data_IF_134636762235
#
_entry.id   IF_134636762235
#
_cell.length_a   1.000
_cell.length_b   1.000
_cell.length_c   1.000
_cell.angle_alpha   90.00
_cell.angle_beta   90.00
_cell.angle_gamma   90.00
#
_symmetry.space_group_name_H-M   'P 1'
#
loop_
_entity.id
_entity.type
_entity.pdbx_description
1 polymer ?
#
# COMPACT_ATOMS: atom_id res chain seq x y z
N UNK A 1 -12.89 -15.70 11.87
CA UNK A 1 -13.63 -15.59 13.27
C UNK A 1 -13.76 -14.56 14.23
N UNK A 2 -15.12 -13.21 13.50
CA UNK A 2 -14.94 -12.34 14.33
C UNK A 2 -16.03 -12.17 15.82
N UNK A 3 -15.26 -11.47 16.74
CA UNK A 3 -15.79 -12.04 17.80
C UNK A 3 -16.70 -10.47 18.21
N UNK A 4 -18.09 -10.67 19.15
CA UNK A 4 -18.69 -9.59 18.95
C UNK A 4 -18.12 -9.66 20.68
N UNK A 5 -18.76 -8.11 21.12
CA UNK A 5 -18.42 -7.72 22.38
C UNK A 5 -19.16 -8.75 23.60
N UNK A 6 -20.46 -8.99 22.98
CA UNK A 6 -20.97 -10.24 23.46
C UNK A 6 -20.19 -11.30 23.86
N UNK A 7 -19.58 -12.00 22.64
CA UNK A 7 -18.36 -13.27 22.61
C UNK A 7 -17.33 -13.33 23.68
N UNK A 8 -16.49 -11.64 23.47
CA UNK A 8 -15.75 -11.71 24.30
C UNK A 8 -15.83 -11.53 25.63
N UNK A 9 -17.00 -11.04 26.23
CA UNK A 9 -17.40 -10.92 27.62
C UNK A 9 -18.08 -12.47 27.79
N UNK A 10 -18.22 -13.26 26.79
CA UNK A 10 -19.07 -14.76 27.43
C UNK A 10 -17.94 -15.62 27.32
N UNK A 11 -16.69 -15.54 26.82
CA UNK A 11 -15.01 -15.96 26.63
C UNK A 11 -14.43 -15.69 28.43
N UNK A 12 -14.96 -14.40 28.20
CA UNK A 12 -14.38 -13.91 29.61
C UNK A 12 -14.67 -14.78 30.49
N UNK A 13 -16.36 -15.32 30.86
CA UNK A 13 -17.04 -15.42 31.70
C UNK A 13 -17.10 -17.26 31.51
N UNK A 14 -16.62 -17.58 31.17
CA UNK A 14 -16.99 -19.63 30.93
C UNK A 14 -15.62 -19.84 31.80
N UNK A 15 -16.10 -20.66 32.55
CA UNK A 15 -15.66 -21.60 33.86
C UNK A 15 -13.94 -22.03 33.93
N UNK A 16 -13.41 -22.81 35.16
CA UNK A 16 -12.12 -22.30 35.45
C UNK A 16 -11.43 -23.45 34.68
N UNK A 17 -12.27 -24.27 33.67
CA UNK A 17 -11.25 -25.51 33.31
C UNK A 17 -10.44 -24.97 31.85
N UNK A 18 -11.26 -23.67 31.62
CA UNK A 18 -10.15 -22.97 30.77
C UNK A 18 -10.48 -21.37 31.12
N UNK A 19 -9.00 -21.03 31.58
CA UNK A 19 -9.16 -20.00 32.40
C UNK A 19 -9.23 -18.70 31.16
N UNK A 20 -10.85 -18.62 31.22
CA UNK A 20 -10.85 -17.35 30.28
C UNK A 20 -9.93 -16.45 29.59
N UNK A 21 -9.85 -16.23 28.25
CA UNK A 21 -8.63 -14.86 28.19
C UNK A 21 -8.83 -13.52 28.70
N UNK A 22 -7.78 -12.90 29.36
CA UNK A 22 -7.90 -11.61 29.58
C UNK A 22 -8.12 -10.58 28.21
N UNK A 23 -9.22 -9.41 28.68
CA UNK A 23 -9.36 -8.79 27.12
C UNK A 23 -7.61 -8.42 26.39
N UNK A 24 -6.74 -8.40 27.13
CA UNK A 24 -5.47 -8.23 27.08
C UNK A 24 -5.13 -8.99 26.08
N UNK A 25 -4.81 -10.02 26.84
CA UNK A 25 -4.76 -11.48 25.62
C UNK A 25 -5.44 -11.66 24.76
N UNK A 26 -6.60 -10.92 24.57
CA UNK A 26 -7.56 -11.26 23.25
C UNK A 26 -7.06 -10.02 22.48
N UNK A 27 -6.84 -8.90 23.14
CA UNK A 27 -6.00 -7.89 22.11
C UNK A 27 -5.03 -8.24 21.74
N UNK A 28 -4.02 -8.77 22.20
CA UNK A 28 -3.03 -9.61 21.72
C UNK A 28 -2.70 -10.05 20.87
N UNK A 29 -3.85 -11.60 20.56
CA UNK A 29 -4.23 -12.48 19.81
C UNK A 29 -4.75 -11.77 18.57
N UNK A 30 -5.90 -11.04 18.76
CA UNK A 30 -6.37 -10.49 17.46
C UNK A 30 -5.19 -9.46 16.92
N UNK A 31 -4.42 -8.65 17.50
CA UNK A 31 -3.14 -8.18 16.22
C UNK A 31 -2.22 -9.39 15.87
N UNK A 32 -2.05 -10.47 16.52
CA UNK A 32 -0.98 -11.32 16.39
C UNK A 32 -1.72 -11.87 14.92
N UNK A 33 -3.09 -12.51 14.87
CA UNK A 33 -4.10 -13.18 14.07
C UNK A 33 -3.28 -11.97 12.64
N UNK A 34 -4.29 -10.87 12.71
CA UNK A 34 -4.01 -10.04 11.83
C UNK A 34 -2.97 -10.06 11.09
N UNK A 35 -1.75 -9.73 12.31
CA UNK A 35 -0.25 -9.45 11.45
C UNK A 35 0.14 -10.79 10.97
N UNK A 36 -0.20 -11.89 10.87
CA UNK A 36 0.34 -13.39 9.75
C UNK A 36 -1.13 -12.93 9.24
N UNK A 37 -1.95 -12.44 8.97
CA UNK A 37 -3.17 -12.56 7.91
C UNK A 37 -2.88 -12.37 6.52
N UNK A 38 -3.16 -13.31 5.61
CA UNK A 38 -2.86 -12.64 3.88
C UNK A 38 -3.08 -11.27 3.71
N UNK A 39 -4.74 -10.84 4.17
CA UNK A 39 -4.53 -9.44 4.29
C UNK A 39 -3.74 -8.53 4.83
N UNK A 40 -3.00 -8.75 5.61
CA UNK A 40 -1.67 -7.70 6.60
C UNK A 40 -0.84 -7.35 5.27
N UNK A 41 -0.44 -8.84 4.28
CA UNK A 41 0.63 -8.88 3.30
C UNK A 41 0.55 -8.21 2.27
N UNK A 42 -0.90 -7.94 2.19
CA UNK A 42 -1.35 -7.56 0.86
C UNK A 42 -1.37 -5.90 1.02
N UNK A 43 -1.51 -5.73 2.42
CA UNK A 43 -1.48 -3.84 2.65
C UNK A 43 -0.47 -3.55 2.55
N UNK A 44 0.77 -4.65 2.98
CA UNK A 44 2.29 -4.03 3.16
C UNK A 44 3.20 -3.61 1.45
N UNK A 45 2.33 -5.35 0.67
CA UNK A 45 2.67 -5.00 -0.78
C UNK A 45 2.29 -3.92 -1.35
N UNK A 46 0.84 -3.62 -1.37
CA UNK A 46 0.16 -2.55 -2.01
C UNK A 46 1.06 -1.09 -1.46
N UNK A 47 1.09 -0.82 -0.23
CA UNK A 47 2.38 0.15 0.35
C UNK A 47 3.59 -0.02 -0.28
N UNK A 48 4.21 -1.04 -0.65
CA UNK A 48 5.47 -1.10 -1.52
C UNK A 48 5.55 -0.67 -2.60
N UNK A 49 4.71 -1.33 -3.31
CA UNK A 49 4.03 -0.66 -5.10
C UNK A 49 4.06 0.82 -5.06
N UNK A 50 3.15 1.21 -4.37
CA UNK A 50 2.73 2.74 -4.04
C UNK A 50 3.86 3.60 -3.99
N UNK A 51 5.32 3.37 -3.09
CA UNK A 51 5.84 3.96 -2.73
C UNK A 51 7.12 3.43 -4.39
N UNK A 52 6.88 2.94 -5.23
CA UNK A 52 7.50 2.28 -6.34
C UNK A 52 8.96 0.99 -5.78
N UNK A 53 8.30 0.09 -4.99
CA UNK A 53 9.34 -0.81 -4.91
C UNK A 53 8.35 -1.89 -4.36
N UNK A 54 8.40 -2.31 -6.19
CA UNK A 54 7.94 -3.59 -6.82
C UNK A 54 9.60 -4.79 -6.95
N UNK A 55 9.05 -6.06 -7.27
CA UNK A 55 9.61 -7.24 -7.01
C UNK A 55 10.70 -6.80 -7.89
N UNK A 56 11.13 -6.40 -9.13
CA UNK A 56 12.18 -5.83 -10.01
C UNK A 56 13.65 -5.64 -9.31
N UNK A 57 12.93 -5.07 -7.51
CA UNK A 57 14.37 -4.48 -7.33
C UNK A 57 14.52 -5.75 -6.49
N UNK A 58 14.45 -7.16 -6.41
CA UNK A 58 14.90 -7.94 -5.85
C UNK A 58 15.75 -8.91 -7.37
N UNK A 59 15.58 -8.58 -8.59
CA UNK A 59 16.12 -8.86 -9.46
C UNK A 59 17.59 -8.95 -9.07
N UNK A 60 18.22 -10.40 -9.47
CA UNK A 60 19.77 -10.62 -9.43
C UNK A 60 20.07 -11.36 -10.59
N UNK A 61 21.50 -10.82 -11.11
CA UNK A 61 22.02 -12.00 -12.27
C UNK A 61 23.32 -12.83 -11.49
N UNK A 62 23.29 -14.07 -11.86
CA UNK A 62 24.33 -15.01 -11.54
C UNK A 62 25.35 -14.71 -11.92
N UNK A 63 25.92 -14.26 -12.91
CA UNK A 63 27.04 -13.73 -13.53
C UNK A 63 27.10 -12.14 -13.49
N UNK A 64 28.56 -11.96 -12.44
CA UNK A 64 28.80 -10.67 -12.21
C UNK A 64 29.25 -9.80 -13.07
N UNK A 65 29.46 -10.43 -14.39
CA UNK A 65 30.08 -9.77 -15.36
C UNK A 65 28.79 -9.02 -16.55
N UNK A 66 27.87 -9.50 -16.30
CA UNK A 66 26.42 -9.02 -16.92
C UNK A 66 25.90 -7.72 -16.29
N UNK A 67 25.19 -7.28 -17.09
CA UNK A 67 24.27 -6.32 -16.55
C UNK A 67 23.25 -6.60 -15.79
N UNK A 68 22.51 -5.72 -14.87
CA UNK A 68 22.06 -6.34 -13.73
C UNK A 68 20.99 -5.04 -13.51
N UNK A 69 20.24 -4.34 -14.92
CA UNK A 69 19.28 -3.19 -14.86
C UNK A 69 17.38 -3.74 -14.16
N UNK A 70 17.51 -2.68 -13.13
CA UNK A 70 16.02 -3.13 -12.22
C UNK A 70 15.53 -1.56 -12.66
N UNK A 71 14.91 -1.45 -13.28
CA UNK A 71 13.97 -0.55 -14.01
C UNK A 71 12.34 -0.58 -13.45
N UNK A 72 12.22 0.40 -12.46
CA UNK A 72 11.03 0.10 -11.98
C UNK A 72 10.36 1.66 -12.85
N UNK A 73 9.37 1.29 -12.93
CA UNK A 73 8.08 2.17 -13.42
C UNK A 73 6.30 2.47 -12.27
N UNK A 74 6.27 4.02 -11.97
CA UNK A 74 5.88 4.58 -10.85
C UNK A 74 4.29 3.86 -11.52
N UNK A 75 3.65 2.71 -12.26
CA UNK A 75 2.39 3.04 -12.69
C UNK A 75 1.22 2.62 -11.95
N UNK A 76 1.86 1.99 -10.46
CA UNK A 76 0.70 1.56 -9.56
C UNK A 76 -0.31 2.83 -9.09
N UNK A 77 0.99 3.87 -8.31
CA UNK A 77 1.01 5.29 -8.16
C UNK A 77 -0.02 6.07 -9.15
N UNK A 78 0.86 5.75 -10.74
CA UNK A 78 -0.31 6.62 -11.57
C UNK A 78 -1.60 6.17 -11.41
N UNK A 79 -2.32 4.76 -11.63
CA UNK A 79 -3.17 4.24 -11.83
C UNK A 79 -4.39 4.93 -10.44
N UNK A 80 -3.60 4.63 -8.92
CA UNK A 80 -4.20 5.01 -7.75
C UNK A 80 -4.65 6.40 -7.65
N UNK A 81 -3.50 7.30 -8.03
CA UNK A 81 -3.59 8.84 -8.13
C UNK A 81 -4.82 9.45 -9.08
N UNK A 82 -4.60 8.36 -10.58
CA UNK A 82 -5.70 8.95 -11.41
C UNK A 82 -7.02 8.83 -10.93
N UNK A 83 -7.31 7.43 -10.19
CA UNK A 83 -9.13 7.33 -9.81
C UNK A 83 -9.35 8.21 -8.40
N UNK A 84 -8.37 8.43 -7.92
CA UNK A 84 -8.53 9.34 -6.45
C UNK A 84 -8.47 10.62 -7.36
N UNK A 85 -8.11 11.14 -8.24
CA UNK A 85 -8.15 12.37 -8.76
C UNK A 85 -9.35 12.62 -9.52
N UNK A 86 -10.01 11.98 -10.71
CA UNK A 86 -10.96 11.72 -11.27
C UNK A 86 -12.56 12.07 -9.85
N UNK A 87 -12.68 11.23 -9.16
CA UNK A 87 -13.60 11.40 -8.06
C UNK A 87 -13.74 12.91 -7.19
N UNK A 88 -12.37 12.74 -6.78
CA UNK A 88 -12.07 14.01 -5.72
C UNK A 88 -11.14 14.93 -5.60
N UNK A 89 -11.02 15.35 -7.33
CA UNK A 89 -10.42 16.56 -7.67
C UNK A 89 -11.67 17.57 -7.40
N UNK A 90 -12.92 18.08 -7.52
CA UNK A 90 -14.02 18.88 -8.01
C UNK A 90 -14.19 19.10 -6.77
N UNK A 91 -14.47 20.33 -5.81
CA UNK A 91 -15.50 20.13 -4.21
C UNK A 91 -16.32 19.90 -4.82
N UNK A 92 -16.72 19.54 -3.64
CA UNK A 92 -17.91 18.71 -3.45
C UNK A 92 -18.99 19.75 -2.54
N UNK A 93 -19.94 19.62 -2.62
CA UNK A 93 -20.99 20.70 -1.14
C UNK A 93 -21.91 19.40 -1.11
N UNK A 94 -22.41 20.11 0.34
CA UNK A 94 -23.17 19.05 1.08
C UNK A 94 -24.89 20.50 1.30
N UNK A 95 -26.31 20.20 0.12
CA UNK A 95 -27.37 20.72 0.22
C UNK A 95 -28.23 20.95 1.13
N UNK A 96 -28.68 21.86 2.24
CA UNK A 96 -29.38 21.25 2.97
C UNK A 96 -30.52 22.71 3.08
N UNK A 97 -31.63 22.08 3.04
CA UNK A 97 -32.80 23.45 3.68
C UNK A 97 -32.27 24.32 4.75
N UNK A 98 -31.98 23.94 5.81
CA UNK A 98 -31.30 24.65 7.16
C UNK A 98 -29.93 25.29 6.71
N UNK A 99 -29.95 26.82 6.76
CA UNK A 99 -29.24 27.64 6.41
C UNK A 99 -28.02 27.67 7.65
N UNK A 100 -28.80 27.99 9.06
CA UNK A 100 -27.31 27.08 10.13
C UNK A 100 -26.96 26.08 10.08
N UNK A 101 -27.43 25.09 10.00
CA UNK A 101 -26.55 23.24 9.49
C UNK A 101 -25.76 23.49 8.28
N UNK A 102 -26.21 24.38 7.46
CA UNK A 102 -25.55 24.18 5.93
C UNK A 102 -24.29 25.44 6.47
N UNK A 103 -24.04 26.16 7.28
CA UNK A 103 -22.71 26.83 7.60
C UNK A 103 -21.97 25.82 8.28
N UNK A 104 -22.59 25.43 9.41
CA UNK A 104 -21.95 24.43 10.39
C UNK A 104 -21.13 23.28 9.76
N UNK A 105 -21.91 23.15 8.32
CA UNK A 105 -20.95 22.02 7.49
C UNK A 105 -20.14 22.36 6.36
N UNK A 106 -20.44 23.78 6.16
CA UNK A 106 -19.34 24.11 5.01
C UNK A 106 -17.86 24.47 6.25
N UNK A 107 -17.97 24.88 7.21
CA UNK A 107 -17.22 25.19 8.25
C UNK A 107 -16.08 23.77 8.61
N UNK A 108 -17.19 22.53 8.90
CA UNK A 108 -16.76 21.51 9.22
C UNK A 108 -15.97 20.91 8.10
N UNK A 109 -16.37 20.99 6.50
CA UNK A 109 -15.94 20.19 5.49
C UNK A 109 -14.93 21.27 4.93
N UNK A 110 -13.87 21.89 5.50
CA UNK A 110 -12.65 22.73 5.25
C UNK A 110 -12.30 22.26 4.18
N UNK A 111 -11.03 23.15 4.19
CA UNK A 111 -9.90 22.59 2.81
C UNK A 111 -9.12 21.47 3.78
N UNK A 112 -9.07 21.90 4.94
CA UNK A 112 -8.22 20.55 5.73
C UNK A 112 -9.19 19.24 5.61
N UNK A 113 -9.98 18.92 5.83
CA UNK A 113 -11.22 17.98 5.83
C UNK A 113 -11.59 17.09 4.34
N UNK A 114 -11.36 18.08 3.42
CA UNK A 114 -11.01 17.58 1.88
C UNK A 114 -10.35 17.45 1.34
N UNK A 115 -8.94 17.66 2.25
CA UNK A 115 -7.84 17.05 1.85
C UNK A 115 -7.61 15.49 2.83
N UNK A 116 -8.24 15.36 3.62
CA UNK A 116 -8.11 14.18 4.15
C UNK A 116 -8.76 13.16 3.44
N UNK A 117 -10.35 13.33 3.27
CA UNK A 117 -10.92 13.12 2.17
C UNK A 117 -10.17 12.14 0.98
N UNK A 118 -9.64 13.12 0.33
CA UNK A 118 -8.46 12.72 -0.70
C UNK A 118 -7.95 11.72 -0.63
N UNK A 119 -6.90 11.87 1.08
CA UNK A 119 -5.89 10.79 1.65
C UNK A 119 -6.90 9.57 1.93
N UNK A 120 -8.14 9.32 1.95
CA UNK A 120 -8.75 8.79 2.75
C UNK A 120 -9.13 7.43 1.29
N UNK A 121 -9.72 8.50 0.29
CA UNK A 121 -9.96 7.94 -0.82
C UNK A 121 -8.59 6.88 -1.87
N UNK A 122 -7.54 7.36 -1.48
CA UNK A 122 -6.49 7.08 -1.84
C UNK A 122 -6.26 5.72 -1.12
N UNK A 123 -6.19 5.71 0.05
CA UNK A 123 -6.40 4.83 0.94
C UNK A 123 -7.07 3.78 0.55
N UNK A 124 -8.20 3.83 0.55
CA UNK A 124 -9.35 2.92 0.05
C UNK A 124 -8.60 2.29 -1.16
N UNK A 125 -8.40 2.99 -2.70
CA UNK A 125 -7.85 2.43 -4.20
C UNK A 125 -6.80 1.47 -3.41
N UNK A 126 -5.56 2.12 -2.74
CA UNK A 126 -4.61 1.44 -2.44
C UNK A 126 -4.86 0.40 -1.97
N UNK A 127 -5.51 0.04 -0.69
CA UNK A 127 -5.42 -0.66 0.44
C UNK A 127 -6.56 -1.40 0.69
N UNK A 128 -7.39 -1.29 -0.53
CA UNK A 128 -8.74 -1.50 -0.47
C UNK A 128 -9.78 -1.17 0.46
N UNK A 129 -9.21 -0.81 1.79
CA UNK A 129 -10.26 -0.38 2.30
C UNK A 129 -9.39 1.51 3.30
N UNK A 130 -9.86 1.81 3.70
CA UNK A 130 -9.46 3.22 4.58
C UNK A 130 -10.61 3.32 5.74
N UNK A 131 -9.42 3.87 6.60
CA UNK A 131 -10.29 4.43 8.57
C UNK A 131 -10.33 5.82 8.52
N UNK A 132 -11.25 6.42 9.16
CA UNK A 132 -11.38 7.41 9.22
C UNK A 132 -12.39 7.90 10.64
N UNK A 133 -11.43 7.83 11.73
CA UNK A 133 -12.14 8.49 13.46
C UNK A 133 -12.13 10.00 13.87
N UNK A 134 -13.23 9.89 13.60
CA UNK A 134 -13.86 11.34 14.22
C UNK A 134 -13.38 11.23 15.79
N UNK A 135 -12.90 12.67 16.29
CA UNK A 135 -12.87 12.80 17.37
C UNK A 135 -13.22 14.34 18.21
N UNK A 136 -13.47 14.22 19.20
CA UNK A 136 -13.73 16.19 19.61
C UNK A 136 -12.07 16.57 20.22
N UNK A 137 -11.08 17.80 19.57
CA UNK A 137 -10.08 17.88 19.86
C UNK A 137 -10.35 18.82 21.18
N UNK A 138 -9.66 19.15 21.35
CA UNK A 138 -9.08 20.35 23.32
C UNK A 138 -9.55 21.35 23.48
N UNK A 139 -10.46 22.32 22.14
CA UNK A 139 -11.20 22.97 22.24
C UNK A 139 -12.95 22.93 22.21
N UNK A 140 -13.16 21.37 21.80
CA UNK A 140 -14.24 21.09 21.89
C UNK A 140 -14.89 20.40 20.40
N UNK A 141 -13.98 21.22 19.93
CA UNK A 141 -14.45 21.25 17.73
C UNK A 141 -14.19 19.75 17.52
N UNK A 142 -14.86 19.40 16.56
CA UNK A 142 -14.98 17.94 15.98
C UNK A 142 -13.62 17.94 15.07
N UNK A 143 -13.02 16.74 15.06
CA UNK A 143 -11.72 16.76 14.53
C UNK A 143 -12.05 15.34 13.43
N UNK A 144 -11.20 14.80 12.82
CA UNK A 144 -10.68 13.39 12.34
C UNK A 144 -9.47 13.03 11.75
N UNK A 145 -9.12 12.06 12.21
CA UNK A 145 -7.91 10.97 12.40
C UNK A 145 -8.16 10.10 11.23
N UNK A 146 -7.42 9.77 10.16
CA UNK A 146 -7.10 9.13 9.27
C UNK A 146 -6.36 7.74 9.76
N UNK A 147 -6.47 6.60 9.54
CA UNK A 147 -5.94 5.82 10.56
C UNK A 147 -5.20 4.75 9.38
N UNK A 148 -4.13 4.55 9.45
CA UNK A 148 -3.79 3.59 8.07
C UNK A 148 -4.20 2.10 8.15
N UNK A 149 -4.98 1.34 7.44
CA UNK A 149 -5.42 0.57 7.43
C UNK A 149 -4.65 -0.91 7.90
N UNK A 150 -3.04 -1.11 7.94
CA UNK A 150 -2.26 -2.10 8.64
C UNK A 150 -2.47 -1.94 9.97
N UNK A 151 -2.89 -0.18 10.40
CA UNK A 151 -2.70 -0.31 12.26
C UNK A 151 -4.04 -0.46 12.88
N UNK A 152 -5.15 -1.43 12.15
CA UNK A 152 -6.33 -0.93 12.54
C UNK A 152 -6.84 -2.83 12.50
N UNK A 153 -7.43 -3.09 13.08
CA UNK A 153 -8.42 -4.75 13.39
C UNK A 153 -9.97 -4.11 13.71
N UNK A 154 -10.83 -3.99 12.62
CA UNK A 154 -11.42 -3.98 12.64
C UNK A 154 -12.89 -5.39 13.47
N UNK A 155 -13.59 -4.99 14.42
CA UNK A 155 -14.32 -5.97 15.11
C UNK A 155 -15.58 -5.90 14.63
N UNK A 156 -16.35 -6.51 13.54
CA UNK A 156 -17.41 -6.71 12.73
C UNK A 156 -18.68 -7.30 13.83
N UNK A 157 -20.19 -7.11 13.95
CA UNK A 157 -21.33 -7.51 15.00
C UNK A 157 -21.67 -8.69 13.83
N UNK A 158 -21.23 -8.99 12.27
CA UNK A 158 -22.07 -9.33 11.54
C UNK A 158 -21.03 -9.80 10.09
N UNK A 159 -21.28 -10.83 9.71
CA UNK A 159 -20.79 -11.41 8.68
C UNK A 159 -20.71 -10.38 7.22
N UNK A 160 -21.29 -9.55 7.03
CA UNK A 160 -21.47 -8.70 5.97
C UNK A 160 -20.38 -7.12 6.55
N UNK A 161 -20.00 -7.48 7.28
CA UNK A 161 -19.09 -6.18 8.04
C UNK A 161 -19.84 -4.67 7.74
N UNK A 162 -21.23 -4.97 8.20
CA UNK A 162 -21.97 -3.47 7.98
C UNK A 162 -21.96 -3.16 9.08
N UNK A 163 -22.19 -3.54 10.62
CA UNK A 163 -21.89 -2.81 11.87
C UNK A 163 -20.79 -3.27 12.61
N UNK A 164 -20.17 -2.30 13.16
CA UNK A 164 -18.80 -2.11 14.04
C UNK A 164 -19.24 -2.57 15.69
N UNK A 165 -18.76 -3.79 16.25
CA UNK A 165 -18.87 -3.99 17.68
C UNK A 165 -17.62 -3.18 18.38
N UNK A 166 -16.41 -2.89 17.82
CA UNK A 166 -15.28 -1.99 18.05
C UNK A 166 -14.50 -2.18 17.18
N UNK A 167 -13.15 -1.51 17.84
CA UNK A 167 -11.62 -2.19 16.70
C UNK A 167 -10.66 -1.77 17.69
N UNK A 168 -9.69 -2.15 16.87
CA UNK A 168 -8.15 -2.36 17.87
C UNK A 168 -7.06 -1.59 16.58
N UNK A 169 -7.02 -0.51 17.61
CA UNK A 169 -5.91 0.31 16.40
C UNK A 169 -4.67 0.09 17.61
N UNK A 170 -3.60 0.07 16.65
CA UNK A 170 -2.34 -0.33 16.89
C UNK A 170 -1.10 0.19 16.49
N UNK A 171 0.03 0.79 17.22
CA UNK A 171 0.83 1.42 16.49
C UNK A 171 2.41 1.60 17.19
N UNK A 172 3.36 1.79 16.43
CA UNK A 172 4.87 2.17 17.50
C UNK A 172 4.65 3.28 17.79
N UNK A 173 5.24 3.69 18.96
CA UNK A 173 5.39 4.74 19.89
C UNK A 173 6.95 4.90 20.35
N UNK A 174 7.93 6.02 20.16
CA UNK A 174 8.76 6.39 20.12
C UNK A 174 8.88 7.11 21.58
N UNK A 175 9.69 6.53 22.56
CA UNK A 175 9.72 7.16 23.90
C UNK A 175 11.23 6.91 24.65
N UNK A 176 11.81 8.34 25.00
CA UNK A 176 12.61 8.10 25.80
C UNK A 176 12.70 8.39 27.15
N UNK A 177 12.99 6.71 27.50
CA UNK A 177 13.83 6.92 29.18
C UNK A 177 15.00 6.80 29.41
N UNK A 178 15.37 8.25 30.09
CA UNK A 178 16.57 8.33 30.33
C UNK A 178 17.07 9.33 28.91
N UNK A 179 18.16 8.76 28.62
CA UNK A 179 18.85 9.03 27.84
C UNK A 179 18.46 8.02 26.00
N UNK A 180 17.76 7.06 26.50
CA UNK A 180 18.00 5.57 25.80
C UNK A 180 16.25 6.05 25.10
N UNK A 181 16.75 6.20 23.10
CA UNK A 181 15.44 6.03 22.21
C UNK A 181 14.98 4.67 22.49
N UNK A 182 13.64 4.33 22.75
CA UNK A 182 12.65 2.92 22.85
C UNK A 182 11.54 2.97 21.69
N UNK A 183 11.33 2.35 21.15
CA UNK A 183 10.31 1.79 20.66
C UNK A 183 9.23 0.68 21.40
N UNK A 184 8.18 2.11 22.04
CA UNK A 184 6.82 0.79 22.47
C UNK A 184 6.20 0.54 21.45
N UNK A 185 4.73 -0.83 21.76
CA UNK A 185 4.06 -0.71 20.62
C UNK A 185 2.57 -0.21 21.63
N UNK A 186 2.31 0.43 21.53
CA UNK A 186 0.11 0.67 21.94
C UNK A 186 -0.52 -0.02 21.14
N UNK A 187 -1.59 -0.14 21.92
CA UNK A 187 -2.85 -0.71 20.95
C UNK A 187 -3.94 0.27 21.81
N UNK A 188 -5.03 0.51 21.37
CA UNK A 188 -6.81 1.02 21.90
C UNK A 188 -7.26 0.09 21.28
N UNK A 189 -8.35 -0.44 22.63
CA UNK A 189 -9.70 -1.03 21.95
C UNK A 189 -10.79 -0.13 22.12
N UNK A 190 -11.22 0.36 21.07
CA UNK A 190 -12.79 1.36 21.12
C UNK A 190 -14.14 0.69 21.03
N UNK A 191 -15.03 0.60 21.95
CA UNK A 191 -15.72 -0.23 21.73
C UNK A 191 -16.98 0.64 22.40
N UNK A 192 -18.25 0.69 22.06
CA UNK A 192 -19.48 1.85 22.61
C UNK A 192 -19.75 2.27 24.20
N UNK A 193 -18.80 1.72 25.18
CA UNK A 193 -18.53 2.18 26.45
C UNK A 193 -17.67 2.81 26.50
N UNK A 194 -16.35 3.21 24.92
CA UNK A 194 -15.37 3.70 25.69
C UNK A 194 -13.76 3.25 25.16
N UNK A 195 -12.73 3.71 25.44
CA UNK A 195 -11.73 3.17 25.12
C UNK A 195 -10.96 2.99 26.37
N UNK A 196 -10.59 1.23 25.74
CA UNK A 196 -9.08 0.91 26.77
C UNK A 196 -7.90 0.89 26.27
N UNK A 197 -6.86 1.06 26.80
CA UNK A 197 -5.04 1.33 26.17
C UNK A 197 -4.22 0.19 26.75
N UNK A 198 -3.60 -0.13 25.89
CA UNK A 198 -2.95 -1.17 26.10
C UNK A 198 -1.50 -0.72 25.94
N UNK A 199 -0.19 -1.47 26.21
CA UNK A 199 1.00 -1.15 26.06
C UNK A 199 1.99 -2.87 26.19
N UNK A 200 2.60 -2.95 24.90
CA UNK A 200 4.19 -3.82 25.09
C UNK A 200 5.01 -3.10 24.69
N UNK A 201 6.07 -3.39 25.64
CA UNK A 201 7.17 -2.41 25.98
C UNK A 201 8.51 -3.32 25.26
N UNK A 202 8.30 -4.74 25.50
CA UNK A 202 9.33 -5.94 25.52
C UNK A 202 9.25 -6.17 24.27
N UNK A 203 8.61 -6.02 22.62
CA UNK A 203 8.27 -6.53 21.49
C UNK A 203 7.81 -7.88 21.87
N UNK A 204 7.33 -8.20 22.48
CA UNK A 204 7.27 -9.88 22.71
C UNK A 204 5.62 -9.77 21.77
N UNK A 205 5.03 -8.90 21.48
CA UNK A 205 3.19 -8.67 21.05
C UNK A 205 2.93 -9.28 21.98
N UNK A 206 2.92 -9.17 23.05
CA UNK A 206 2.02 -9.49 24.32
C UNK A 206 1.63 -8.11 24.98
N UNK A 207 0.64 -7.78 25.00
CA UNK A 207 -0.19 -6.28 25.17
C UNK A 207 -0.58 -6.60 26.73
N UNK A 208 -0.19 -5.70 27.56
CA UNK A 208 -0.68 -5.14 28.90
C UNK A 208 -1.71 -3.82 28.91
N UNK A 209 -2.48 -4.19 30.22
CA UNK A 209 -3.30 -2.67 30.67
C UNK A 209 -2.29 -1.91 30.40
N UNK A 210 -2.51 -0.45 30.06
CA UNK A 210 -2.21 0.99 30.69
C UNK A 210 -2.82 1.52 31.68
N UNK A 211 -2.39 0.84 32.71
CA UNK A 211 -2.84 1.86 34.09
C UNK A 211 -2.63 3.31 34.33
N UNK A 212 -1.62 3.99 33.37
CA UNK A 212 -1.60 5.19 33.25
C UNK A 212 -3.28 5.51 32.35
N UNK A 213 -3.97 5.15 31.82
CA UNK A 213 -5.55 5.61 31.76
C UNK A 213 -6.35 4.71 31.97
N UNK A 214 -7.40 5.70 32.60
CA UNK A 214 -8.30 5.56 33.33
C UNK A 214 -8.33 5.16 35.04
N UNK A 215 -9.43 4.50 35.27
CA UNK A 215 -9.21 4.13 36.80
C UNK A 215 -9.65 2.48 37.21
N UNK A 216 -9.09 1.74 38.31
CA UNK A 216 -9.63 0.81 38.36
C UNK A 216 -10.90 -0.14 38.60
N UNK A 217 -11.23 0.92 39.63
CA UNK A 217 -12.80 1.39 39.36
C UNK A 217 -13.64 1.03 38.10
N UNK A 218 -13.26 1.72 37.34
CA UNK A 218 -13.70 1.61 36.09
C UNK A 218 -13.61 0.46 34.77
N UNK A 219 -12.46 -0.18 35.32
CA UNK A 219 -11.85 -1.52 34.38
C UNK A 219 -10.66 -0.93 33.81
N UNK A 220 -10.26 0.12 33.62
CA UNK A 220 -9.09 1.16 33.30
C UNK A 220 -9.69 1.55 32.09
N UNK A 221 -10.93 1.63 31.80
CA UNK A 221 -12.19 2.42 30.57
C UNK A 221 -12.08 3.89 30.65
N UNK A 222 -11.65 4.50 29.69
CA UNK A 222 -11.93 5.82 29.25
C UNK A 222 -13.24 6.30 28.37
N UNK A 223 -13.80 7.34 28.91
CA UNK A 223 -14.67 7.82 27.50
C UNK A 223 -14.35 8.07 26.23
N UNK A 224 -14.86 8.25 25.39
CA UNK A 224 -14.23 8.76 23.71
C UNK A 224 -14.40 9.59 23.85
N UNK A 225 -14.28 10.66 24.94
CA UNK A 225 -14.36 12.29 25.01
C UNK A 225 -14.52 12.89 26.32
N UNK A 226 -13.72 13.99 26.51
CA UNK A 226 -14.29 14.49 27.77
C UNK A 226 -14.43 16.56 27.33
N UNK A 227 -15.69 16.49 27.53
CA UNK A 227 -16.10 18.24 27.30
C UNK A 227 -16.59 18.31 28.72
N UNK A 228 -16.20 20.13 29.26
CA UNK A 228 -16.16 20.79 30.12
C UNK A 228 -16.37 19.56 31.25
N UNK A 229 -15.27 18.57 31.73
CA UNK A 229 -14.86 18.10 32.56
C UNK A 229 -15.32 16.76 32.95
N UNK A 230 -16.62 16.89 31.68
CA UNK A 230 -17.42 15.30 31.88
C UNK A 230 -17.24 14.46 30.79
N UNK A 231 -17.30 12.99 30.89
CA UNK A 231 -16.82 12.24 30.06
C UNK A 231 -18.34 12.01 29.47
N UNK A 232 -17.98 12.01 27.94
CA UNK A 232 -19.00 11.04 27.32
C UNK A 232 -18.02 10.27 25.89
N UNK A 233 -19.59 9.38 25.75
CA UNK A 233 -19.47 8.44 24.55
C UNK A 233 -20.09 8.60 23.31
N UNK A 234 -19.78 8.00 22.71
CA UNK A 234 -20.16 7.80 20.86
C UNK A 234 -21.25 6.79 21.41
N UNK A 235 -22.22 6.80 20.73
CA UNK A 235 -23.44 5.29 20.76
C UNK A 235 -22.45 4.55 19.54
N UNK A 236 -22.12 4.35 19.02
CA UNK A 236 -21.13 3.50 18.29
C UNK A 236 -19.85 3.36 18.78
N UNK A 237 -18.92 2.75 17.98
CA UNK A 237 -17.06 2.97 18.18
C UNK A 237 -16.95 4.10 16.77
N UNK A 238 -16.22 4.98 17.23
CA UNK A 238 -16.18 6.51 16.35
C UNK A 238 -14.95 6.03 15.21
N UNK A 239 -16.11 5.04 14.49
CA UNK A 239 -14.95 5.14 12.97
C UNK A 239 -15.91 4.63 11.68
N UNK A 240 -15.60 5.52 10.74
CA UNK A 240 -15.99 5.48 9.13
C UNK A 240 -15.00 4.35 8.11
N UNK A 241 -15.67 4.07 7.75
CA UNK A 241 -14.49 3.35 6.74
C UNK A 241 -15.19 3.90 5.11
N UNK A 242 -14.46 3.70 4.25
CA UNK A 242 -14.34 4.06 2.94
C UNK A 242 -13.91 3.15 2.35
N UNK A 243 -14.73 1.28 1.58
CA UNK A 243 -14.14 0.56 0.86
C UNK A 243 -13.70 1.30 -0.62
N UNK A 244 -12.78 0.57 -1.44
CA UNK A 244 -12.61 0.66 -2.69
C UNK A 244 -13.83 -0.39 -3.60
N UNK A 245 -13.92 -1.84 -2.87
CA UNK A 245 -14.50 -2.70 -3.52
C UNK A 245 -15.12 -3.25 -2.18
N UNK A 246 -15.98 -4.08 -2.08
CA UNK A 246 -16.96 -4.87 -1.24
C UNK A 246 -16.33 -6.22 -0.98
N UNK A 247 -15.33 -6.64 -1.13
CA UNK A 247 -14.05 -8.06 -1.21
C UNK A 247 -13.02 -7.11 -0.48
N UNK A 248 -12.71 -5.32 -0.20
CA UNK A 248 -11.70 -4.95 0.23
C UNK A 248 -10.51 -5.11 -0.47
N UNK A 249 -10.11 -5.87 -1.71
CA UNK A 249 -9.52 -5.90 -2.16
C UNK A 249 -8.51 -4.57 -2.58
N UNK A 250 -7.24 -4.88 -2.76
CA UNK A 250 -6.60 -3.17 -3.35
C UNK A 250 -6.77 -2.91 -4.66
N UNK A 251 -6.41 -1.99 -5.50
CA UNK A 251 -6.49 -2.48 -7.04
C UNK A 251 -4.80 -2.66 -6.80
N UNK A 252 -4.25 -2.93 -6.44
CA UNK A 252 -2.62 -3.60 -6.27
C UNK A 252 -3.35 -5.17 -6.47
N UNK A 253 -4.10 -5.61 -6.05
CA UNK A 253 -4.35 -6.85 -5.76
C UNK A 253 -4.75 -7.39 -7.84
N UNK A 254 -5.24 -6.78 -8.17
CA UNK A 254 -5.46 -6.88 -9.77
C UNK A 254 -4.51 -6.71 -10.68
N UNK A 255 -3.51 -6.04 -10.51
CA UNK A 255 -2.32 -5.22 -11.45
C UNK A 255 -0.61 -5.73 -11.00
N UNK A 256 -1.03 -6.01 -9.97
CA UNK A 256 0.72 -6.30 -9.55
C UNK A 256 1.83 -7.41 -10.57
N UNK A 257 1.06 -8.23 -11.08
CA UNK A 257 1.85 -9.32 -11.62
C UNK A 257 2.26 -8.32 -13.21
N UNK A 258 1.05 -8.37 -13.37
CA UNK A 258 1.28 -7.28 -14.78
C UNK A 258 2.73 -6.44 -14.58
N UNK A 259 2.50 -5.52 -13.48
CA UNK A 259 3.17 -4.13 -13.21
C UNK A 259 4.66 -5.23 -13.20
N UNK A 260 4.66 -6.26 -12.26
CA UNK A 260 6.40 -7.31 -12.28
C UNK A 260 6.80 -6.95 -13.90
N UNK A 261 5.86 -7.83 -14.03
CA UNK A 261 6.27 -8.63 -15.78
C UNK A 261 6.76 -7.34 -16.50
N UNK A 262 5.87 -6.39 -16.68
CA UNK A 262 6.06 -4.95 -17.50
C UNK A 262 7.85 -4.69 -16.91
N UNK A 263 8.08 -4.54 -15.62
CA UNK A 263 9.14 -3.56 -15.28
C UNK A 263 10.35 -4.89 -15.31
N UNK A 264 10.02 -5.83 -15.26
CA UNK A 264 11.40 -7.26 -15.23
C UNK A 264 11.36 -7.53 -17.15
N UNK A 265 10.33 -7.08 -17.94
CA UNK A 265 10.73 -7.33 -19.32
C UNK A 265 11.59 -5.82 -19.58
N UNK A 266 10.92 -4.74 -19.23
CA UNK A 266 11.43 -3.82 -19.42
C UNK A 266 13.40 -4.13 -18.79
N UNK A 267 13.50 -4.14 -17.79
CA UNK A 267 14.75 -4.49 -17.29
C UNK A 267 15.88 -5.49 -18.12
N UNK A 268 14.85 -6.44 -18.46
CA UNK A 268 16.07 -7.57 -19.47
C UNK A 268 16.05 -7.00 -20.16
N UNK A 269 15.53 -6.36 -21.50
CA UNK A 269 15.79 -6.18 -22.04
C UNK A 269 16.91 -4.63 -22.41
N UNK A 270 16.77 -3.83 -21.20
CA UNK A 270 17.87 -2.83 -20.96
C UNK A 270 19.17 -4.11 -20.70
N UNK A 271 19.05 -4.96 -20.11
CA UNK A 271 19.87 -5.83 -19.82
C UNK A 271 20.72 -6.23 -21.23
N UNK A 272 20.23 -6.70 -21.94
CA UNK A 272 19.97 -7.28 -23.31
C UNK A 272 20.48 -6.08 -24.09
N UNK A 273 20.17 -4.96 -24.29
CA UNK A 273 21.08 -3.70 -25.14
C UNK A 273 22.32 -3.10 -24.57
N UNK A 274 22.12 -3.21 -23.02
CA UNK A 274 23.79 -2.84 -22.50
C UNK A 274 24.79 -4.33 -23.04
N UNK A 275 24.38 -5.24 -23.07
CA UNK A 275 25.54 -6.54 -22.77
C UNK A 275 25.83 -7.01 -24.51
N UNK A 276 24.60 -6.24 -25.18
CA UNK A 276 24.56 -6.78 -26.99
C UNK A 276 25.91 -5.79 -27.55
N UNK A 277 26.55 -4.39 -26.50
CA UNK A 277 27.06 -3.87 -26.64
C UNK A 277 28.58 -4.65 -26.66
N UNK A 278 28.42 -5.64 -25.91
CA UNK A 278 29.87 -6.64 -25.57
C UNK A 278 29.62 -7.44 -26.65
N UNK A 279 30.29 -7.41 -27.92
CA UNK A 279 30.72 -8.49 -28.85
C UNK A 279 31.25 -9.77 -28.17
N UNK A 280 30.79 -11.11 -28.70
CA UNK A 280 32.00 -12.09 -28.36
C UNK A 280 32.49 -12.29 -30.00
N UNK A 281 33.43 -12.31 -29.82
CA UNK A 281 34.97 -12.88 -30.94
C UNK A 281 35.27 -14.07 -30.77
N UNK A 282 34.96 -14.41 -32.29
CA UNK A 282 35.52 -15.78 -32.53
C UNK A 282 36.30 -16.10 -33.40
N UNK A 283 37.54 -15.96 -32.32
CA UNK A 283 39.33 -16.14 -33.01
C UNK A 283 39.37 -18.00 -33.84
N UNK A 284 39.35 -17.49 -35.18
CA UNK A 284 39.81 -18.76 -36.01
C UNK A 284 41.02 -19.11 -36.23
N UNK A 285 41.51 -19.86 -35.67
CA UNK A 285 43.11 -20.28 -36.24
C UNK A 285 43.96 -18.70 -36.10
N UNK A 286 44.15 -18.63 -34.66
CA UNK A 286 44.47 -16.84 -34.56
C UNK A 286 45.94 -17.53 -33.96
N UNK A 287 46.64 -17.19 -34.47
CA UNK A 287 48.76 -18.00 -34.34
C UNK A 287 49.36 -17.12 -33.04
N UNK A 288 48.52 -17.44 -32.01
CA UNK A 288 50.07 -17.62 -30.73
C UNK A 288 49.81 -16.22 -30.13
N UNK A 289 48.48 -15.06 -30.16
CA UNK A 289 48.43 -14.11 -29.40
C UNK A 289 47.60 -14.22 -28.06
N UNK A 290 48.36 -13.99 -26.87
CA UNK A 290 47.49 -13.96 -25.90
C UNK A 290 45.92 -13.26 -25.69
N UNK A 291 44.74 -13.51 -25.44
CA UNK A 291 43.64 -12.66 -25.41
C UNK A 291 43.82 -11.24 -24.92
N UNK A 292 44.23 -11.49 -23.79
CA UNK A 292 44.75 -9.87 -23.42
C UNK A 292 45.28 -8.87 -24.57
N UNK A 293 46.09 -9.71 -25.37
CA UNK A 293 46.52 -8.68 -25.78
C UNK A 293 45.94 -8.42 -27.39
N UNK A 294 45.21 -9.72 -27.77
CA UNK A 294 44.35 -9.85 -28.66
C UNK A 294 43.02 -8.32 -28.33
N UNK A 295 42.05 -8.03 -27.08
CA UNK A 295 41.23 -7.06 -26.55
C UNK A 295 42.34 -6.09 -26.57
N UNK A 296 43.80 -5.84 -26.01
CA UNK A 296 44.34 -4.74 -25.95
C UNK A 296 44.41 -3.91 -27.49
N UNK A 297 45.00 -4.83 -28.49
CA UNK A 297 44.88 -4.18 -29.88
C UNK A 297 43.44 -3.70 -30.73
N UNK A 298 42.09 -4.65 -30.19
CA UNK A 298 41.41 -4.32 -30.30
C UNK A 298 40.83 -2.71 -29.96
N UNK A 299 41.31 -2.56 -28.66
CA UNK A 299 40.86 -0.90 -27.84
C UNK A 299 41.32 -0.13 -28.64
N UNK A 300 42.86 -0.61 -28.57
CA UNK A 300 43.86 0.49 -28.91
C UNK A 300 44.03 1.11 -30.04
N UNK A 301 43.97 -0.12 -31.45
CA UNK A 301 43.86 -0.13 -32.46
C UNK A 301 42.53 -0.17 -33.60
N UNK A 302 41.41 -0.42 -33.25
CA UNK A 302 40.34 -0.72 -34.16
C UNK A 302 40.47 -1.77 -34.84
N UNK A 303 41.88 -2.62 -34.87
CA UNK A 303 42.31 -3.66 -35.89
C UNK A 303 42.78 -4.56 -35.56
N UNK A 304 42.50 -5.82 -36.42
CA UNK A 304 43.45 -7.13 -35.79
C UNK A 304 44.25 -7.80 -36.53
N UNK A 305 45.36 -8.02 -36.32
CA UNK A 305 46.15 -8.88 -37.87
C UNK A 305 45.66 -10.12 -37.37
N UNK A 306 45.49 -10.91 -38.81
CA UNK A 306 45.47 -12.39 -38.80
C UNK A 306 46.55 -12.95 -39.71
N UNK A 307 46.83 -14.05 -39.58
CA UNK A 307 47.68 -14.51 -40.58
C UNK A 307 47.29 -16.06 -40.88
N UNK A 308 47.07 -15.86 -41.90
CA UNK A 308 47.25 -17.39 -42.76
C UNK A 308 45.66 -17.28 -43.75
N UNK A 309 45.01 -18.49 -43.11
CA UNK A 309 43.46 -19.02 -43.37
C UNK A 309 42.71 -18.69 -41.49
N UNK A 310 43.55 -17.72 -41.22
CA UNK A 310 42.30 -17.17 -39.22
C UNK A 310 41.85 -16.14 -40.00
N UNK A 311 40.40 -16.17 -39.14
CA UNK A 311 39.52 -15.15 -39.35
C UNK A 311 39.29 -14.79 -37.84
N UNK A 312 38.69 -13.50 -37.74
CA UNK A 312 38.38 -13.20 -36.68
C UNK A 312 36.62 -13.06 -37.28
N UNK A 313 35.42 -13.60 -36.22
CA UNK A 313 33.88 -13.29 -36.49
C UNK A 313 33.52 -13.08 -35.11
N UNK A 314 32.33 -12.07 -35.38
CA UNK A 314 31.43 -11.91 -34.21
C UNK A 314 30.41 -12.15 -34.29
N UNK A 315 30.39 -13.01 -33.01
CA UNK A 315 28.61 -13.68 -32.29
C UNK A 315 28.14 -12.40 -31.89
N UNK A 316 26.83 -11.94 -32.53
CA UNK A 316 25.78 -11.23 -31.98
C UNK A 316 24.47 -11.56 -31.69
N UNK A 317 23.83 -11.04 -30.58
CA UNK A 317 22.67 -11.88 -30.70
C UNK A 317 21.68 -10.51 -30.97
N UNK A 318 20.62 -10.94 -31.88
CA UNK A 318 20.05 -9.90 -32.13
C UNK A 318 18.54 -10.31 -31.77
N UNK A 319 18.47 -8.87 -31.04
CA UNK A 319 17.24 -8.75 -30.75
C UNK A 319 16.49 -7.82 -31.81
N UNK A 320 14.85 -8.40 -31.37
CA UNK A 320 14.05 -7.88 -32.07
C UNK A 320 13.60 -6.88 -31.19
N UNK A 321 13.92 -5.42 -30.96
CA UNK A 321 13.46 -4.25 -30.40
C UNK A 321 11.92 -4.56 -30.65
N UNK A 322 11.95 -4.36 -31.84
CA UNK A 322 9.90 -4.07 -32.43
C UNK A 322 9.00 -4.90 -31.75
N UNK A 323 9.33 -6.45 -31.59
CA UNK A 323 8.68 -7.52 -30.71
C UNK A 323 8.43 -7.30 -30.00
N UNK A 324 9.61 -6.72 -28.82
CA UNK A 324 9.80 -6.54 -27.69
C UNK A 324 8.67 -4.96 -27.18
N UNK A 325 8.80 -4.18 -27.96
CA UNK A 325 8.14 -2.65 -28.07
C UNK A 325 6.62 -3.67 -28.29
N UNK A 326 6.27 -3.81 -29.01
CA UNK A 326 4.95 -4.53 -29.37
C UNK A 326 4.39 -5.28 -28.02
N UNK A 327 5.24 -6.24 -27.25
CA UNK A 327 4.97 -6.61 -25.94
C UNK A 327 4.43 -6.05 -25.06
N UNK A 328 5.44 -4.64 -24.67
CA UNK A 328 5.04 -4.02 -24.07
C UNK A 328 4.21 -3.11 -24.17
N UNK A 329 3.73 -2.30 -25.19
CA UNK A 329 2.87 -1.69 -25.28
C UNK A 329 1.05 -2.62 -25.03
N UNK A 330 1.57 -3.65 -25.34
CA UNK A 330 0.12 -4.13 -25.18
C UNK A 330 -0.10 -5.13 -23.73
N UNK A 331 1.34 -5.19 -22.69
CA UNK A 331 1.30 -5.09 -21.63
C UNK A 331 0.33 -4.24 -20.80
N UNK A 332 1.27 -2.61 -21.63
CA UNK A 332 0.69 -1.55 -20.66
C UNK A 332 -0.31 -1.22 -21.09
N UNK A 333 -1.59 -1.77 -22.65
CA UNK A 333 -2.83 -1.48 -22.54
C UNK A 333 -3.51 -2.21 -21.34
N UNK A 334 -3.42 -3.87 -21.65
CA UNK A 334 -3.79 -4.20 -20.52
C UNK A 334 -3.73 -4.09 -18.81
N UNK A 335 -2.76 -3.30 -18.46
CA UNK A 335 -2.38 -2.30 -17.03
C UNK A 335 -3.47 -1.32 -16.63
N UNK A 336 -3.95 -0.85 -17.61
CA UNK A 336 -5.06 0.37 -17.90
C UNK A 336 -6.45 -0.19 -18.04
N UNK A 337 -6.43 -0.96 -18.79
CA UNK A 337 -7.84 -1.88 -18.70
C UNK A 337 -8.13 -2.53 -17.80
N UNK A 338 -7.26 -3.30 -17.31
CA UNK A 338 -7.60 -4.22 -16.13
C UNK A 338 -7.76 -3.27 -14.64
N UNK A 339 -6.89 -2.40 -14.34
CA UNK A 339 -7.29 -1.29 -13.47
C UNK A 339 -8.17 -0.08 -13.85
N UNK A 340 -9.43 -0.41 -14.52
CA UNK A 340 -10.38 0.64 -15.23
C UNK A 340 -9.83 1.99 -15.47
N UNK A 341 -8.81 2.10 -16.31
CA UNK A 341 -8.18 3.16 -15.92
C UNK A 341 -7.43 4.24 -17.60
N UNK A 342 -7.54 5.30 -17.56
CA UNK A 342 -7.21 5.88 -18.79
C UNK A 342 -5.78 6.20 -19.24
N UNK A 343 -5.09 5.66 -20.32
CA UNK A 343 -3.66 5.55 -20.47
C UNK A 343 -3.86 6.68 -21.51
N UNK A 344 -3.11 8.03 -20.65
CA UNK A 344 -3.14 9.32 -21.41
C UNK A 344 -1.62 9.74 -22.48
N UNK A 345 -1.03 8.59 -22.96
CA UNK A 345 -0.23 8.52 -23.81
C UNK A 345 -0.58 7.25 -24.72
N UNK A 346 -1.80 7.21 -24.98
CA UNK A 346 -2.57 6.65 -26.13
C UNK A 346 -2.83 7.31 -27.03
N UNK A 347 -1.83 7.01 -28.11
CA UNK A 347 -1.96 7.76 -29.42
C UNK A 347 -3.45 8.08 -30.20
N UNK A 348 -4.59 7.56 -29.78
CA UNK A 348 -5.61 7.23 -30.19
C UNK A 348 -6.58 8.64 -29.23
N UNK A 349 -6.11 8.69 -28.27
CA UNK A 349 -6.68 9.65 -27.54
C UNK A 349 -6.43 11.10 -27.88
N UNK A 350 -5.33 11.31 -28.61
CA UNK A 350 -5.12 12.57 -29.18
C UNK A 350 -5.96 13.47 -30.55
N UNK A 351 -6.41 11.96 -31.13
CA UNK A 351 -7.70 12.37 -32.17
C UNK A 351 -8.93 11.74 -32.16
N UNK A 352 -9.29 11.37 -30.77
CA UNK A 352 -10.45 11.30 -30.11
C UNK A 352 -11.49 12.34 -30.05
N UNK A 353 -12.68 12.49 -30.36
CA UNK A 353 -13.79 13.49 -30.05
C UNK A 353 -14.12 13.11 -28.82
N UNK A 354 -14.41 14.82 -28.41
CA UNK A 354 -14.91 14.55 -27.21
C UNK A 354 -15.65 13.62 -26.56
N UNK A 355 -16.68 12.76 -27.11
CA UNK A 355 -17.48 12.08 -26.72
C UNK A 355 -17.08 10.79 -27.04
N UNK A 356 -15.83 10.37 -27.69
CA UNK A 356 -15.00 8.79 -27.75
C UNK A 356 -14.09 9.14 -26.53
N UNK A 357 -13.45 10.28 -26.21
CA UNK A 357 -13.29 10.48 -24.96
C UNK A 357 -13.99 10.49 -23.30
N UNK A 358 -15.09 11.06 -23.57
CA UNK A 358 -16.19 10.49 -22.48
C UNK A 358 -15.94 9.13 -22.42
N UNK A 359 -16.36 8.31 -23.37
CA UNK A 359 -16.57 6.77 -23.38
C UNK A 359 -15.70 6.03 -22.45
N UNK A 360 -14.71 6.35 -23.04
CA UNK A 360 -12.79 5.70 -22.33
C UNK A 360 -13.30 6.00 -20.12
N UNK A 361 -13.61 7.58 -20.53
CA UNK A 361 -14.11 7.50 -18.99
C UNK A 361 -14.62 7.16 -17.92
N UNK A 362 -16.10 5.92 -19.12
CA UNK A 362 -16.94 5.42 -18.26
C UNK A 362 -16.48 4.34 -17.41
N UNK A 363 -15.29 4.01 -17.59
CA UNK A 363 -14.75 2.88 -16.56
C UNK A 363 -14.49 3.18 -15.70
N UNK A 364 -13.56 4.61 -15.24
CA UNK A 364 -13.95 5.34 -14.06
C UNK A 364 -15.09 5.83 -13.42
N UNK A 365 -15.88 5.93 -13.83
CA UNK A 365 -17.74 6.10 -13.87
C UNK A 365 -18.20 5.01 -12.78
N UNK A 366 -17.99 3.98 -13.48
CA UNK A 366 -18.81 2.36 -13.19
C UNK A 366 -17.76 2.04 -11.63
N UNK A 367 -16.51 2.34 -11.65
CA UNK A 367 -15.63 1.69 -10.14
C UNK A 367 -15.57 2.95 -9.27
#
# INVERSE_FOLDING_TARGET
>A
MTYTQTELVSAALSGPANAPMTLAQIVSEEIREFLRSPQYRELLEADAYYRNRSDVQRKTNDIKERSNARIEHPIYRKLVDQKVRYLLARPWAVETEDKAYGEALETLFDATFRRKVKSLGRGAVKCGVAWLQPYIGEAGELCFLRIPARELVPLWKDTERSELDGFIRFYPQVVYVGRDKRVIHRAEYWFSGGVRWFLCTDGSGEYRVDTGHGTEAGGWTEPHFTLGGKGYNWERPPLVWLRYNEEELSLCHYVRDLIDDYNWQTSVTADVLRDVAKFVYILKNYGGADLDEFVRDLRQCLAVKVEGDGGVDKLQADLDVSAVMSFLDAERRDLFDFASAVDTKDPELGNASGSAIGFRYMDLDAD
#
